data_IF_842697129055
#
_entry.id   IF_842697129055
#
_cell.length_a   1.000
_cell.length_b   1.000
_cell.length_c   1.000
_cell.angle_alpha   90.00
_cell.angle_beta   90.00
_cell.angle_gamma   90.00
#
_symmetry.space_group_name_H-M   'P 1'
#
loop_
_entity.id
_entity.type
_entity.pdbx_description
1 polymer ?
#
# COMPACT_ATOMS: atom_id res chain seq x y z
N UNK A 1 14.80 -22.25 -0.11
CA UNK A 1 13.68 -23.06 -1.20
C UNK A 1 12.40 -21.75 -1.26
N UNK A 2 12.00 -21.42 -1.94
CA UNK A 2 10.90 -20.21 -2.04
C UNK A 2 9.47 -20.91 -1.55
N UNK A 3 9.20 -20.04 -0.28
CA UNK A 3 8.20 -20.47 0.03
C UNK A 3 6.85 -20.08 -0.35
N UNK A 4 6.48 -21.09 -0.87
CA UNK A 4 5.36 -20.82 -1.64
C UNK A 4 3.97 -20.34 -0.96
N UNK A 5 3.30 -19.03 -1.77
CA UNK A 5 2.27 -18.34 -1.56
C UNK A 5 1.14 -19.73 -0.49
N UNK A 6 0.66 -19.25 0.46
CA UNK A 6 -0.28 -20.08 1.90
C UNK A 6 -1.39 -20.50 0.44
N UNK A 7 -1.97 -21.35 0.49
CA UNK A 7 -2.94 -22.18 -0.04
C UNK A 7 -3.97 -21.28 -0.67
N UNK A 8 -4.39 -20.17 0.33
CA UNK A 8 -5.56 -19.35 0.27
C UNK A 8 -5.75 -17.78 -0.47
N UNK A 9 -4.23 -17.59 -1.03
CA UNK A 9 -3.92 -16.78 -1.78
C UNK A 9 -4.06 -17.11 -3.32
N UNK A 10 -3.17 -18.28 -3.37
CA UNK A 10 -3.21 -18.57 -4.43
C UNK A 10 -4.59 -19.17 -5.48
N UNK A 11 -5.37 -19.41 -4.65
CA UNK A 11 -6.93 -19.77 -4.55
C UNK A 11 -7.57 -18.53 -4.80
N UNK A 12 -7.52 -17.51 -5.05
CA UNK A 12 -8.17 -16.34 -5.15
C UNK A 12 -7.47 -15.03 -6.18
N UNK A 13 -6.22 -15.82 -7.07
CA UNK A 13 -5.79 -15.27 -7.86
C UNK A 13 -7.10 -14.56 -8.62
N UNK A 14 -8.06 -14.83 -9.41
CA UNK A 14 -8.69 -14.49 -10.17
C UNK A 14 -9.68 -13.09 -9.70
N UNK A 15 -9.44 -13.28 -8.60
CA UNK A 15 -10.06 -11.97 -7.45
C UNK A 15 -8.79 -10.84 -7.27
N UNK A 16 -7.64 -11.23 -7.51
CA UNK A 16 -6.91 -10.44 -7.19
C UNK A 16 -5.96 -9.74 -8.65
N UNK A 17 -6.73 -10.56 -9.62
CA UNK A 17 -6.57 -10.23 -11.02
C UNK A 17 -7.62 -10.27 -11.95
N UNK A 18 -8.58 -9.34 -11.83
CA UNK A 18 -9.97 -9.53 -12.52
C UNK A 18 -9.52 -9.05 -14.20
N UNK A 19 -10.28 -9.52 -14.82
CA UNK A 19 -10.23 -9.27 -16.31
C UNK A 19 -11.41 -8.32 -16.24
N UNK A 20 -11.47 -6.81 -16.60
CA UNK A 20 -12.61 -6.14 -16.93
C UNK A 20 -13.03 -6.53 -18.52
N UNK A 21 -14.57 -6.30 -18.74
CA UNK A 21 -14.95 -6.44 -19.89
C UNK A 21 -14.86 -4.99 -20.84
N UNK A 22 -15.17 -5.46 -22.10
CA UNK A 22 -15.26 -4.13 -22.66
C UNK A 22 -16.24 -2.67 -22.07
N UNK A 23 -17.82 -3.44 -22.28
CA UNK A 23 -18.94 -3.08 -21.14
C UNK A 23 -18.53 -2.27 -19.89
N UNK A 24 -17.39 -3.06 -19.36
CA UNK A 24 -16.39 -2.46 -17.86
C UNK A 24 -15.74 -1.27 -18.68
N UNK A 25 -14.84 -1.44 -19.69
CA UNK A 25 -14.39 -0.09 -19.58
C UNK A 25 -14.68 0.90 -20.25
N UNK A 26 -15.29 0.72 -21.55
CA UNK A 26 -16.51 1.90 -21.71
C UNK A 26 -17.32 2.76 -20.51
N UNK A 27 -17.62 1.89 -19.21
CA UNK A 27 -18.34 3.22 -18.41
C UNK A 27 -17.00 3.12 -17.24
N UNK A 28 -15.63 2.37 -17.21
CA UNK A 28 -14.57 3.56 -16.78
C UNK A 28 -13.86 4.92 -18.01
N UNK A 29 -13.92 4.65 -18.73
CA UNK A 29 -13.53 5.82 -19.96
C UNK A 29 -14.10 7.24 -19.49
N UNK A 30 -15.28 7.47 -18.64
CA UNK A 30 -16.23 8.39 -17.94
C UNK A 30 -15.21 9.17 -16.53
N UNK A 31 -14.51 8.28 -16.09
CA UNK A 31 -13.42 8.42 -15.05
C UNK A 31 -11.99 8.88 -15.30
N UNK A 32 -11.28 7.98 -16.37
CA UNK A 32 -9.70 7.88 -16.75
C UNK A 32 -9.25 8.65 -18.09
N UNK A 33 -8.34 9.02 -18.12
CA UNK A 33 -7.54 9.98 -19.18
C UNK A 33 -6.77 9.32 -20.37
N UNK A 34 -6.73 9.36 -21.31
CA UNK A 34 -6.21 8.08 -22.29
C UNK A 34 -5.11 8.26 -22.13
N UNK A 35 -4.30 7.07 -22.38
CA UNK A 35 -2.60 7.38 -21.59
C UNK A 35 -1.72 6.08 -22.96
N UNK A 36 -0.84 6.87 -23.41
CA UNK A 36 0.52 5.66 -24.10
C UNK A 36 1.65 5.53 -23.82
N UNK A 37 2.34 4.86 -23.55
CA UNK A 37 3.87 4.44 -22.60
C UNK A 37 4.74 3.35 -23.76
N UNK A 38 5.55 3.72 -24.23
CA UNK A 38 6.48 3.10 -25.30
C UNK A 38 6.95 2.21 -24.92
N UNK A 39 7.39 1.15 -24.95
CA UNK A 39 7.81 -0.12 -24.64
C UNK A 39 9.67 0.45 -23.53
N UNK A 40 9.70 -0.67 -22.74
CA UNK A 40 10.59 0.28 -22.07
C UNK A 40 10.38 1.41 -20.96
N UNK A 41 9.55 2.22 -20.90
CA UNK A 41 9.00 2.99 -20.17
C UNK A 41 8.26 2.59 -18.92
N UNK A 42 8.78 3.46 -17.89
CA UNK A 42 8.51 3.05 -16.73
C UNK A 42 6.99 3.95 -16.55
N UNK A 43 5.69 2.83 -16.00
CA UNK A 43 4.66 3.24 -16.05
C UNK A 43 4.64 4.04 -14.29
N UNK A 44 5.16 3.05 -13.31
CA UNK A 44 5.13 3.24 -11.75
C UNK A 44 5.88 3.50 -11.38
N UNK A 45 6.69 4.15 -10.54
CA UNK A 45 8.11 3.69 -9.80
C UNK A 45 7.90 3.44 -7.89
N UNK A 46 8.09 2.46 -7.41
CA UNK A 46 8.34 1.91 -6.40
C UNK A 46 8.73 3.56 -6.00
N UNK A 47 8.01 4.05 -4.57
CA UNK A 47 8.25 5.02 -3.27
C UNK A 47 7.86 6.36 -3.85
N UNK A 48 7.65 6.50 -5.48
CA UNK A 48 6.72 7.51 -5.61
C UNK A 48 5.22 7.68 -5.99
N UNK A 49 4.75 8.45 -5.92
CA UNK A 49 3.04 8.53 -6.10
C UNK A 49 2.70 8.09 -7.16
N UNK A 50 2.00 6.99 -7.13
CA UNK A 50 1.56 6.63 -8.73
C UNK A 50 0.65 7.58 -9.31
N UNK A 51 0.32 7.62 -10.83
CA UNK A 51 -0.79 8.47 -11.37
C UNK A 51 -2.38 8.04 -10.74
N UNK A 52 -2.39 6.80 -10.38
CA UNK A 52 -3.72 6.13 -10.09
C UNK A 52 -4.20 4.68 -10.67
N UNK A 53 -4.96 4.48 -10.90
CA UNK A 53 -5.47 3.02 -11.18
C UNK A 53 -4.90 2.91 -12.97
N UNK A 54 -5.02 1.76 -13.58
CA UNK A 54 -4.34 2.00 -14.91
C UNK A 54 -4.59 0.56 -15.60
N UNK A 55 -6.03 1.14 -16.59
CA UNK A 55 -6.69 0.07 -16.94
C UNK A 55 -5.64 0.11 -18.00
N UNK A 56 -5.06 -1.82 -18.49
CA UNK A 56 -4.50 -1.91 -20.09
C UNK A 56 -5.32 -1.85 -21.22
N UNK A 57 -5.38 -1.24 -22.08
CA UNK A 57 -6.56 -1.10 -23.42
C UNK A 57 -5.68 -1.99 -24.30
N UNK A 58 -4.59 -1.98 -24.85
CA UNK A 58 -3.93 -2.62 -25.52
C UNK A 58 -2.39 -2.71 -24.99
N UNK A 59 -1.24 -3.79 -25.39
CA UNK A 59 -0.12 -4.28 -25.07
C UNK A 59 0.14 -4.82 -23.30
N UNK A 60 1.24 -4.92 -22.94
CA UNK A 60 1.51 -5.35 -21.70
C UNK A 60 2.25 -4.95 -20.78
N UNK A 61 2.16 -4.65 -19.32
CA UNK A 61 2.86 -4.11 -18.25
C UNK A 61 3.32 -4.89 -17.49
N UNK A 62 5.00 -5.67 -17.17
CA UNK A 62 5.05 -6.01 -16.15
C UNK A 62 5.47 -4.97 -14.92
N UNK A 63 4.78 -5.97 -13.30
CA UNK A 63 4.49 -5.14 -12.42
C UNK A 63 6.27 -6.11 -11.96
N UNK A 64 6.99 -5.61 -11.54
CA UNK A 64 8.28 -6.29 -10.34
C UNK A 64 8.27 -5.32 -9.35
N UNK A 65 9.01 -6.20 -7.98
CA UNK A 65 9.42 -5.77 -6.63
C UNK A 65 10.78 -5.58 -6.79
N UNK A 66 11.70 -5.14 -6.28
CA UNK A 66 13.15 -4.68 -5.99
C UNK A 66 13.48 -5.55 -4.97
N UNK A 67 14.12 -6.58 -4.81
CA UNK A 67 14.81 -7.31 -3.77
C UNK A 67 15.63 -6.69 -3.51
N UNK A 68 15.99 -5.34 -2.77
CA UNK A 68 17.78 -4.87 -2.50
C UNK A 68 18.11 -4.50 -3.74
N UNK A 69 19.72 -4.06 -3.74
CA UNK A 69 20.30 -3.12 -4.59
C UNK A 69 20.37 -3.75 -6.29
N UNK A 70 19.46 -4.72 -6.52
CA UNK A 70 20.06 -4.79 -7.96
C UNK A 70 19.00 -5.96 -8.42
N UNK A 71 18.27 -6.66 -7.55
CA UNK A 71 17.31 -7.82 -7.67
C UNK A 71 15.99 -7.68 -8.51
N UNK A 72 15.52 -7.57 -9.31
CA UNK A 72 13.88 -7.83 -9.65
C UNK A 72 13.02 -8.69 -9.73
N UNK A 73 12.22 -8.92 -9.04
CA UNK A 73 11.55 -10.20 -8.95
C UNK A 73 9.88 -9.69 -10.29
N UNK A 74 9.36 -9.97 -10.59
CA UNK A 74 8.12 -10.50 -11.23
C UNK A 74 7.24 -10.74 -10.65
N UNK A 75 6.16 -9.89 -10.56
CA UNK A 75 5.01 -10.54 -9.25
C UNK A 75 4.08 -10.77 -10.52
N UNK A 76 3.76 -10.27 -11.41
CA UNK A 76 2.53 -9.88 -12.65
C UNK A 76 2.82 -9.40 -13.85
N UNK A 77 2.43 -10.07 -14.70
CA UNK A 77 2.39 -9.27 -15.85
C UNK A 77 0.94 -8.70 -16.53
N UNK A 78 0.50 -7.62 -16.41
CA UNK A 78 -1.12 -7.30 -16.82
C UNK A 78 -0.92 -6.73 -18.13
N UNK A 79 -1.99 -7.76 -19.11
CA UNK A 79 -2.43 -7.53 -20.46
C UNK A 79 -3.60 -6.91 -20.23
N UNK A 80 -4.14 -6.98 -21.85
CA UNK A 80 -5.70 -6.20 -21.98
C UNK A 80 -6.88 -6.42 -21.15
N UNK A 81 -7.45 -5.60 -20.76
CA UNK A 81 -8.83 -5.92 -19.82
C UNK A 81 -8.17 -5.87 -18.49
N UNK A 82 -6.83 -5.95 -18.28
CA UNK A 82 -6.94 -5.85 -16.62
C UNK A 82 -6.18 -4.44 -16.19
N UNK A 83 -6.01 -4.06 -15.06
CA UNK A 83 -5.38 -3.13 -14.16
C UNK A 83 -3.85 -3.49 -13.58
N UNK A 84 -3.51 -2.11 -13.23
CA UNK A 84 -1.80 -2.14 -12.53
C UNK A 84 -2.69 -1.17 -11.59
N UNK A 85 -2.20 -1.29 -9.93
CA UNK A 85 -2.63 -0.42 -8.82
C UNK A 85 -2.57 -0.92 -7.87
N UNK A 86 -2.50 0.02 -6.57
CA UNK A 86 -2.09 -1.08 -5.40
C UNK A 86 -3.24 0.23 -4.33
N UNK A 87 -3.72 -0.31 -3.29
CA UNK A 87 -4.23 0.21 -2.37
C UNK A 87 -3.69 1.62 -1.88
N UNK A 88 -2.64 2.02 -1.79
CA UNK A 88 -1.54 2.94 -1.38
C UNK A 88 -2.39 3.99 -2.53
N UNK A 89 -2.80 3.91 -3.46
CA UNK A 89 -3.24 4.88 -4.66
C UNK A 89 -4.63 5.64 -4.32
N UNK A 90 -5.51 5.03 -3.27
CA UNK A 90 -7.17 5.38 -2.92
C UNK A 90 -6.21 6.98 -1.70
N UNK A 91 -5.60 6.65 -1.16
CA UNK A 91 -4.90 7.44 -0.27
C UNK A 91 -3.59 8.34 -0.83
N UNK A 92 -3.46 8.25 -2.21
CA UNK A 92 -2.03 8.54 -3.02
C UNK A 92 -1.08 8.54 -1.56
N UNK A 93 -0.65 7.59 -1.11
CA UNK A 93 0.83 6.97 -0.74
C UNK A 93 1.78 6.50 -1.73
N UNK A 94 3.10 6.42 -1.58
CA UNK A 94 3.96 6.09 -2.49
C UNK A 94 3.44 4.44 -3.00
N UNK A 95 3.46 4.11 -4.11
CA UNK A 95 3.81 2.66 -4.65
C UNK A 95 4.82 1.98 -3.73
N UNK A 96 4.34 0.71 -3.34
CA UNK A 96 5.28 -0.38 -3.63
C UNK A 96 6.20 -1.16 -4.54
N UNK A 97 5.85 -1.14 -5.46
CA UNK A 97 6.14 -1.87 -6.91
C UNK A 97 6.44 -0.70 -8.03
N UNK A 98 7.31 -1.32 -8.82
CA UNK A 98 7.60 -0.52 -9.61
C UNK A 98 7.03 -1.34 -11.04
N UNK A 99 6.24 -0.38 -12.13
CA UNK A 99 5.33 -1.38 -13.76
C UNK A 99 6.51 -0.35 -14.74
N UNK A 100 6.60 -1.57 -15.47
CA UNK A 100 6.94 -1.16 -16.56
C UNK A 100 6.44 -1.67 -18.09
N UNK A 101 6.14 -0.76 -19.02
CA UNK A 101 5.36 -1.06 -20.16
C UNK A 101 6.73 -2.28 -20.97
N UNK A 102 6.82 -3.64 -21.00
CA UNK A 102 7.31 -4.49 -22.05
C UNK A 102 6.83 -4.15 -23.25
N UNK A 103 6.30 -3.54 -23.38
CA UNK A 103 6.11 -3.43 -25.07
C UNK A 103 4.92 -1.76 -25.38
N UNK A 104 4.71 -1.75 -26.28
CA UNK A 104 4.03 -0.55 -26.84
C UNK A 104 2.77 -0.34 -25.89
N UNK A 105 2.28 0.52 -25.15
CA UNK A 105 0.63 -0.36 -24.15
C UNK A 105 -0.44 1.48 -24.37
N UNK A 106 -1.14 0.91 -24.73
CA UNK A 106 -2.50 2.10 -24.43
C UNK A 106 -2.81 1.70 -23.37
N UNK A 107 -3.54 2.81 -22.63
CA UNK A 107 -3.97 2.39 -21.25
C UNK A 107 -5.35 3.54 -21.26
N UNK A 108 -6.06 3.48 -19.96
CA UNK A 108 -6.83 4.25 -19.27
C UNK A 108 -6.33 4.60 -17.91
N UNK A 109 -6.04 5.92 -17.72
CA UNK A 109 -5.44 6.24 -16.34
C UNK A 109 -6.26 7.19 -15.70
N UNK A 110 -6.92 6.44 -14.53
CA UNK A 110 -8.13 7.04 -13.64
C UNK A 110 -7.11 7.58 -12.30
N UNK A 111 -6.89 8.68 -12.29
CA UNK A 111 -5.88 9.57 -11.14
C UNK A 111 -6.50 9.07 -10.28
N UNK A 112 -5.94 9.80 -8.83
CA UNK A 112 -6.50 8.93 -7.46
C UNK A 112 -7.87 10.18 -7.13
N UNK A 113 -7.59 11.17 -7.38
CA UNK A 113 -8.77 12.10 -6.94
C UNK A 113 -10.24 11.34 -7.63
N UNK A 114 -10.37 11.41 -8.72
CA UNK A 114 -11.08 10.44 -9.62
C UNK A 114 -11.65 8.95 -9.09
N UNK A 115 -11.00 8.41 -8.82
CA UNK A 115 -10.85 6.96 -7.84
C UNK A 115 -12.11 6.96 -7.36
N UNK A 116 -11.81 7.64 -6.30
CA UNK A 116 -13.29 7.86 -5.06
C UNK A 116 -14.47 7.96 -5.55
N UNK A 117 -14.42 8.71 -7.23
CA UNK A 117 -15.84 8.73 -7.80
C UNK A 117 -16.31 7.69 -8.12
N UNK A 118 -15.45 6.65 -8.84
CA UNK A 118 -15.64 5.63 -9.29
C UNK A 118 -16.07 4.50 -8.61
N UNK A 119 -15.58 4.24 -7.24
CA UNK A 119 -15.89 3.46 -6.04
C UNK A 119 -17.81 4.24 -6.20
N UNK A 120 -17.69 5.30 -6.08
CA UNK A 120 -19.17 5.69 -5.50
C UNK A 120 -20.12 5.83 -6.67
N UNK A 121 -19.63 6.12 -8.10
CA UNK A 121 -20.53 5.91 -9.10
C UNK A 121 -20.46 4.50 -10.18
N UNK A 122 -19.98 3.53 -9.86
CA UNK A 122 -19.75 2.58 -10.18
C UNK A 122 -19.97 1.05 -9.17
N UNK A 123 -20.81 1.01 -8.51
CA UNK A 123 -20.78 -0.27 -7.54
C UNK A 123 -20.35 -1.16 -7.40
N UNK A 124 -20.78 -2.14 -8.70
CA UNK A 124 -20.05 -3.39 -9.19
C UNK A 124 -18.71 -3.13 -9.48
N UNK A 125 -18.25 -2.17 -10.10
CA UNK A 125 -17.18 -2.22 -10.60
C UNK A 125 -15.80 -1.55 -9.41
N UNK A 126 -16.37 -0.79 -8.73
CA UNK A 126 -16.04 -0.19 -7.43
C UNK A 126 -15.80 -1.38 -6.48
N UNK A 127 -16.49 -2.26 -6.07
CA UNK A 127 -16.58 -3.83 -5.40
C UNK A 127 -14.97 -4.50 -5.64
N UNK A 128 -15.24 -4.52 -6.92
CA UNK A 128 -14.63 -5.48 -7.84
C UNK A 128 -12.81 -4.84 -7.92
N UNK A 129 -12.92 -3.96 -7.98
CA UNK A 129 -11.45 -2.89 -7.97
C UNK A 129 -11.09 -2.97 -6.26
N UNK A 130 -12.02 -2.75 -5.65
CA UNK A 130 -11.71 -2.67 -3.97
C UNK A 130 -10.96 -3.95 -3.84
N UNK A 131 -11.96 -4.80 -3.70
CA UNK A 131 -11.64 -6.23 -3.50
C UNK A 131 -10.22 -7.00 -4.22
N UNK A 132 -9.75 -6.67 -5.58
CA UNK A 132 -8.40 -6.93 -6.19
C UNK A 132 -7.58 -5.82 -5.17
N UNK A 133 -7.84 -4.69 -5.05
CA UNK A 133 -6.43 -4.08 -4.03
C UNK A 133 -6.44 -4.58 -2.81
N UNK A 134 -7.11 -4.53 -2.00
CA UNK A 134 -6.98 -5.57 -0.73
C UNK A 134 -6.44 -7.09 -0.90
N UNK A 135 -6.59 -7.57 -1.49
CA UNK A 135 -6.17 -8.65 -1.84
C UNK A 135 -4.91 -8.82 -2.12
N UNK A 136 -4.04 -7.92 -3.36
CA UNK A 136 -2.85 -7.66 -3.44
C UNK A 136 -2.23 -7.49 -2.48
N UNK A 137 -2.84 -6.31 -1.33
CA UNK A 137 -1.91 -5.75 -0.55
C UNK A 137 -1.72 -6.74 0.57
N UNK A 138 -2.52 -7.64 1.16
CA UNK A 138 -2.79 -8.78 1.90
C UNK A 138 -1.47 -10.13 1.38
N UNK A 139 -1.20 -10.27 -0.25
CA UNK A 139 0.13 -10.77 -1.01
C UNK A 139 0.85 -10.14 -0.25
N UNK A 140 1.37 -8.96 -0.46
CA UNK A 140 2.27 -7.99 -0.15
C UNK A 140 2.90 -8.31 1.10
N UNK A 141 1.89 -8.48 1.53
CA UNK A 141 2.23 -7.78 3.65
C UNK A 141 2.85 -9.43 3.69
N UNK A 142 2.04 -10.73 3.22
CA UNK A 142 2.85 -12.04 3.38
C UNK A 142 3.69 -11.78 2.95
N UNK A 143 4.38 -11.80 1.62
CA UNK A 143 5.84 -11.73 0.99
C UNK A 143 6.90 -10.78 1.56
N UNK A 144 6.54 -9.94 2.61
CA UNK A 144 7.82 -9.52 3.46
C UNK A 144 8.50 -9.34 2.94
N UNK A 145 8.29 -9.12 0.85
CA UNK A 145 9.43 -8.59 0.18
C UNK A 145 9.39 -6.73 -0.26
N UNK A 146 8.36 -6.58 0.42
CA UNK A 146 7.88 -5.11 -0.12
C UNK A 146 8.22 -3.67 1.42
N UNK A 147 8.67 -2.78 1.19
CA UNK A 147 8.29 -1.63 2.32
C UNK A 147 9.66 -1.53 2.61
N UNK A 148 10.05 -0.71 3.86
CA UNK A 148 11.06 -0.32 4.35
C UNK A 148 12.16 -1.22 4.84
N UNK A 149 13.25 -1.13 4.42
CA UNK A 149 14.51 -2.45 4.87
C UNK A 149 15.05 -1.94 5.75
N UNK A 150 14.63 -2.48 7.04
CA UNK A 150 15.49 -2.10 8.63
C UNK A 150 16.40 -3.32 8.54
N UNK A 151 17.60 -2.61 8.85
CA UNK A 151 18.90 -3.26 9.09
C UNK A 151 19.62 -2.89 10.81
N UNK A 152 20.12 -4.10 11.51
CA UNK A 152 20.17 -4.02 12.74
C UNK A 152 20.50 -5.36 13.39
N UNK A 153 20.40 -5.20 14.64
CA UNK A 153 20.35 -6.68 15.65
C UNK A 153 19.47 -7.43 15.75
N UNK A 154 19.07 -8.41 15.65
CA UNK A 154 17.64 -9.70 15.84
C UNK A 154 17.33 -9.13 17.41
N UNK A 155 18.00 -8.46 18.15
CA UNK A 155 17.98 -8.64 19.99
C UNK A 155 17.74 -6.98 20.08
N UNK A 156 17.56 -5.94 19.07
CA UNK A 156 17.74 -4.86 19.55
C UNK A 156 16.29 -4.14 19.78
N UNK A 157 15.49 -3.78 21.09
CA UNK A 157 14.62 -3.02 21.04
C UNK A 157 14.23 -2.31 20.24
N UNK A 158 15.27 -1.46 19.67
CA UNK A 158 14.35 -0.25 18.59
C UNK A 158 14.04 -1.01 17.52
N UNK A 159 14.79 -1.98 16.94
CA UNK A 159 14.60 -3.02 15.61
C UNK A 159 13.11 -3.29 16.13
N UNK A 160 12.24 -4.24 17.42
CA UNK A 160 11.31 -4.58 17.27
C UNK A 160 10.19 -3.25 17.34
N UNK A 161 10.80 -2.36 17.90
CA UNK A 161 9.94 -0.87 17.95
C UNK A 161 9.20 -0.39 16.64
N UNK A 162 10.35 -0.58 15.88
CA UNK A 162 10.23 0.03 14.25
C UNK A 162 8.91 -0.88 13.52
N UNK A 163 9.37 -2.37 14.01
CA UNK A 163 8.47 -3.54 13.85
C UNK A 163 7.22 -3.49 13.73
N UNK A 164 7.70 -3.27 14.88
CA UNK A 164 5.86 -3.32 15.85
C UNK A 164 5.53 -1.81 15.17
N UNK A 165 5.61 -1.17 15.20
CA UNK A 165 5.34 0.15 14.68
C UNK A 165 4.91 0.21 12.67
N UNK A 166 5.47 -0.88 12.11
CA UNK A 166 4.98 -0.79 10.44
C UNK A 166 3.88 -2.12 10.46
N UNK A 167 3.98 -3.50 11.57
CA UNK A 167 2.86 -4.24 11.30
C UNK A 167 1.60 -4.11 11.90
N UNK A 168 1.76 -2.52 13.07
CA UNK A 168 0.58 -2.45 13.48
C UNK A 168 -0.09 -1.38 12.17
N UNK A 169 0.23 -0.72 11.47
CA UNK A 169 -0.29 0.20 10.32
C UNK A 169 -0.16 -0.72 9.10
N UNK A 170 -0.09 -2.04 9.44
CA UNK A 170 -0.40 -2.93 7.78
C UNK A 170 1.05 -2.09 6.94
N UNK A 171 2.01 -2.05 7.16
CA UNK A 171 3.25 -1.83 5.90
C UNK A 171 3.90 -3.38 5.94
N UNK A 172 4.00 -3.49 4.91
CA UNK A 172 5.02 -4.41 4.58
C UNK A 172 6.28 -3.91 4.56
N UNK A 173 7.65 -4.60 5.65
CA UNK A 173 8.72 -4.39 5.56
C UNK A 173 9.54 -5.77 5.56
N UNK A 174 11.27 -5.00 5.38
CA UNK A 174 12.13 -6.37 5.49
C UNK A 174 12.74 -6.44 7.06
N UNK A 175 13.76 -7.11 7.82
CA UNK A 175 14.56 -7.37 7.97
C UNK A 175 15.61 -8.00 8.37
N UNK A 176 17.00 -6.77 7.84
CA UNK A 176 17.84 -7.81 8.06
C UNK A 176 18.69 -8.13 8.95
N UNK A 177 19.08 -8.91 9.53
CA UNK A 177 20.57 -9.44 10.38
C UNK A 177 21.87 -8.31 10.19
N UNK A 178 22.25 -7.17 10.74
CA UNK A 178 23.50 -6.57 10.63
C UNK A 178 24.85 -7.76 10.44
N UNK A 179 24.42 -8.94 11.40
CA UNK A 179 25.70 -9.86 11.75
C UNK A 179 25.74 -11.04 10.88
N UNK A 180 24.60 -11.53 10.42
CA UNK A 180 24.61 -12.63 9.67
C UNK A 180 24.18 -12.55 8.29
N UNK A 181 23.13 -11.58 8.19
CA UNK A 181 22.70 -11.15 6.63
C UNK A 181 23.83 -10.56 5.56
N UNK A 182 24.17 -11.41 4.35
CA UNK A 182 24.77 -10.20 3.67
C UNK A 182 24.77 -8.94 3.16
N UNK A 183 23.37 -8.77 2.42
CA UNK A 183 23.01 -7.73 2.13
C UNK A 183 22.80 -6.54 3.26
N UNK A 184 22.77 -6.91 4.47
CA UNK A 184 23.31 -6.21 5.58
C UNK A 184 24.21 -5.57 5.51
N UNK A 185 25.14 -6.62 5.64
CA UNK A 185 26.74 -5.56 5.42
C UNK A 185 27.03 -4.99 4.54
N UNK A 186 26.34 -5.41 3.44
CA UNK A 186 26.78 -4.26 1.99
C UNK A 186 26.12 -3.23 1.98
N UNK A 187 24.65 -3.05 2.67
CA UNK A 187 24.32 -1.77 3.01
C UNK A 187 25.20 -0.84 4.06
N UNK A 188 25.69 -1.77 5.06
CA UNK A 188 26.33 -0.75 5.98
C UNK A 188 27.69 -0.42 5.39
N UNK A 189 28.61 -0.90 4.59
CA UNK A 189 29.74 -0.59 4.18
C UNK A 189 29.47 0.64 3.39
N UNK A 190 28.01 0.26 2.65
CA UNK A 190 28.21 0.77 1.33
C UNK A 190 27.42 2.69 1.63
N UNK A 191 27.17 2.34 2.73
CA UNK A 191 26.41 3.56 3.26
C UNK A 191 27.12 4.30 4.48
N UNK A 192 28.49 3.61 4.38
CA UNK A 192 29.54 3.90 5.76
C UNK A 192 28.95 4.40 7.43
N UNK A 193 27.92 3.31 7.35
CA UNK A 193 27.42 3.23 8.74
C UNK A 193 28.08 2.43 9.68
N UNK A 194 28.02 3.65 10.61
CA UNK A 194 28.70 3.14 12.21
C UNK A 194 27.91 2.10 12.88
N UNK A 195 27.83 1.02 13.62
CA UNK A 195 27.51 0.28 14.21
C UNK A 195 26.66 1.12 15.23
N UNK A 196 27.48 2.39 15.99
CA UNK A 196 26.55 2.80 16.56
C UNK A 196 24.92 3.69 16.54
N UNK A 197 24.94 3.81 14.87
CA UNK A 197 23.61 4.41 14.43
C UNK A 197 22.89 2.92 13.77
N UNK A 198 22.80 1.78 14.45
CA UNK A 198 21.49 0.97 13.80
C UNK A 198 20.43 0.90 15.09
N UNK A 199 19.46 0.96 14.41
CA UNK A 199 18.88 0.24 13.28
C UNK A 199 18.89 1.17 12.28
N UNK A 200 19.11 0.60 10.96
CA UNK A 200 19.30 1.68 9.91
C UNK A 200 17.82 1.36 9.26
N UNK A 201 17.17 2.19 8.73
CA UNK A 201 16.03 2.04 8.21
C UNK A 201 16.06 2.26 6.39
N UNK A 202 16.22 1.69 5.41
CA UNK A 202 15.84 1.78 3.96
C UNK A 202 14.81 2.51 3.03
N UNK A 203 14.30 3.60 3.03
CA UNK A 203 13.06 3.74 2.80
C UNK A 203 12.83 3.62 1.59
N UNK A 204 11.62 3.25 0.81
CA UNK A 204 11.46 2.78 -0.59
C UNK A 204 11.50 4.00 -1.61
N UNK A 205 11.59 5.00 -1.46
CA UNK A 205 12.53 6.13 -2.38
C UNK A 205 13.75 6.27 -1.82
N UNK A 206 14.40 5.45 -1.62
CA UNK A 206 16.04 5.08 -1.28
C UNK A 206 16.75 5.91 0.07
N UNK A 207 15.84 6.88 0.53
CA UNK A 207 16.47 7.55 1.71
C UNK A 207 16.98 6.50 2.83
N UNK A 208 18.00 6.94 3.49
CA UNK A 208 18.60 6.22 4.95
C UNK A 208 17.88 7.37 5.64
N UNK A 209 17.48 5.97 6.72
CA UNK A 209 17.47 7.21 8.26
C UNK A 209 18.30 6.24 9.25
N UNK A 210 18.63 7.27 10.60
CA UNK A 210 19.78 6.64 11.17
C UNK A 210 18.65 6.59 12.59
N UNK A 211 18.49 5.43 13.04
CA UNK A 211 17.90 5.06 14.16
C UNK A 211 16.44 5.50 14.44
N UNK A 212 15.89 5.89 13.67
CA UNK A 212 14.52 7.13 13.29
C UNK A 212 13.20 6.67 14.50
N UNK A 213 12.84 7.77 14.73
CA UNK A 213 11.82 7.73 15.55
C UNK A 213 10.58 6.62 14.56
N UNK A 214 9.40 6.53 15.00
CA UNK A 214 8.34 6.07 14.22
C UNK A 214 7.62 7.18 13.76
N UNK A 215 7.96 8.57 13.83
CA UNK A 215 7.20 9.75 13.39
C UNK A 215 8.35 9.85 11.43
N UNK A 216 9.24 9.67 12.05
CA UNK A 216 10.17 9.71 11.13
C UNK A 216 10.04 8.79 9.91
N UNK A 217 9.54 7.35 10.48
CA UNK A 217 9.43 6.02 9.64
C UNK A 217 8.46 6.12 9.12
N UNK A 218 6.92 7.00 9.70
CA UNK A 218 5.79 6.96 9.13
C UNK A 218 5.76 8.20 8.03
N UNK A 219 6.10 9.11 7.66
CA UNK A 219 7.02 10.10 6.84
C UNK A 219 7.10 9.31 5.74
N UNK A 220 8.69 8.39 6.32
CA UNK A 220 9.36 7.70 5.23
C UNK A 220 8.37 6.66 4.42
N UNK A 221 7.55 5.92 4.78
CA UNK A 221 6.25 5.50 4.63
C UNK A 221 5.47 5.76 3.80
N UNK A 222 4.79 7.16 3.80
CA UNK A 222 3.97 8.25 3.50
C UNK A 222 2.64 7.81 4.32
N UNK A 223 2.93 7.25 5.24
CA UNK A 223 1.59 7.25 6.45
C UNK A 223 0.80 8.49 6.80
N UNK A 224 2.02 9.08 7.54
CA UNK A 224 1.72 11.08 7.61
C UNK A 224 2.21 11.72 6.21
N UNK A 225 1.41 12.31 5.60
CA UNK A 225 1.62 13.20 4.91
C UNK A 225 1.95 14.66 5.63
N UNK A 226 2.42 15.63 4.83
CA UNK A 226 2.51 17.23 5.51
C UNK A 226 1.21 17.23 5.28
N UNK A 227 0.42 18.40 6.21
CA UNK A 227 -0.51 18.76 6.40
C UNK A 227 -0.33 20.10 5.03
N UNK A 228 -1.36 20.21 4.61
CA UNK A 228 -1.34 21.59 3.90
C UNK A 228 -1.68 22.74 5.02
N UNK A 229 -0.84 23.80 5.24
CA UNK A 229 -1.21 24.91 6.32
C UNK A 229 -2.24 25.95 5.20
N UNK A 230 -2.46 25.47 4.27
CA UNK A 230 -3.81 26.75 3.40
C UNK A 230 -5.33 25.65 3.64
N UNK A 231 -4.92 24.83 3.56
CA UNK A 231 -6.36 23.60 3.98
C UNK A 231 -6.92 23.82 5.10
N UNK A 232 -8.42 24.66 4.98
CA UNK A 232 -9.49 24.45 5.95
C UNK A 232 -9.90 23.17 5.77
N UNK A 233 -10.86 22.41 7.15
CA UNK A 233 -11.20 21.30 7.74
C UNK A 233 -12.07 21.94 8.31
N UNK A 234 -13.45 21.13 7.89
CA UNK A 234 -14.65 21.46 8.05
C UNK A 234 -14.73 20.86 9.85
N UNK A 235 -14.20 19.37 9.85
CA UNK A 235 -13.95 18.99 11.31
C UNK A 235 -12.72 18.26 11.15
N UNK A 236 -12.08 18.57 12.74
CA UNK A 236 -11.15 17.93 13.35
C UNK A 236 -11.56 16.05 14.10
N UNK A 237 -10.79 15.25 13.98
CA UNK A 237 -11.12 14.34 14.77
C UNK A 237 -9.97 13.63 15.24
N UNK A 238 -10.29 13.59 16.50
CA UNK A 238 -9.05 13.34 17.25
C UNK A 238 -8.90 11.82 17.95
N UNK A 239 -8.43 10.63 17.53
CA UNK A 239 -8.39 9.37 17.80
C UNK A 239 -8.62 8.55 16.15
N UNK A 240 -7.84 7.91 15.62
CA UNK A 240 -8.20 6.63 14.79
C UNK A 240 -8.56 5.16 14.83
N UNK A 241 -9.30 5.23 16.27
CA UNK A 241 -10.10 4.07 16.53
C UNK A 241 -11.59 3.46 15.94
N UNK A 242 -12.38 2.94 16.34
CA UNK A 242 -13.73 2.61 15.45
C UNK A 242 -14.62 3.89 15.50
N UNK A 243 -14.54 4.39 16.65
CA UNK A 243 -15.81 5.82 16.53
C UNK A 243 -15.33 7.02 16.09
N UNK A 244 -13.61 7.38 16.03
CA UNK A 244 -13.12 8.07 15.09
C UNK A 244 -13.44 7.81 13.75
N UNK A 245 -12.87 6.68 13.03
CA UNK A 245 -13.22 6.25 11.49
C UNK A 245 -14.84 6.24 11.46
N UNK A 246 -15.38 5.62 11.61
CA UNK A 246 -16.63 6.01 11.53
C UNK A 246 -17.45 7.23 11.49
N UNK A 247 -16.98 8.06 12.31
CA UNK A 247 -16.96 9.42 12.29
C UNK A 247 -16.32 10.41 10.73
N UNK A 248 -14.72 10.03 10.89
CA UNK A 248 -14.88 10.35 9.24
C UNK A 248 -15.15 9.87 8.02
N UNK A 249 -15.92 9.01 8.16
CA UNK A 249 -16.52 8.13 7.12
C UNK A 249 -17.89 9.09 6.81
N UNK A 250 -18.54 9.58 7.88
CA UNK A 250 -19.74 9.60 8.12
C UNK A 250 -20.10 11.45 7.58
N UNK A 251 -18.76 12.22 8.23
CA UNK A 251 -18.55 13.27 8.18
C UNK A 251 -18.42 13.49 6.46
N UNK A 252 -17.21 12.67 5.80
CA UNK A 252 -17.19 12.35 4.43
C UNK A 252 -18.36 12.53 3.46
N UNK A 253 -19.21 11.56 3.92
CA UNK A 253 -20.20 11.14 2.97
C UNK A 253 -21.25 12.50 3.12
N UNK A 254 -21.38 13.47 4.01
CA UNK A 254 -21.88 14.52 3.80
C UNK A 254 -21.09 15.45 3.80
N UNK A 255 -20.14 15.49 2.68
CA UNK A 255 -19.47 16.39 1.74
C UNK A 255 -18.47 17.31 2.88
N UNK A 256 -18.26 16.31 3.98
CA UNK A 256 -17.20 17.51 5.00
C UNK A 256 -15.52 17.74 4.11
N UNK A 257 -14.90 18.31 4.34
CA UNK A 257 -13.66 18.33 4.57
C UNK A 257 -13.10 18.11 6.20
N UNK A 258 -12.72 16.98 6.27
CA UNK A 258 -12.18 16.36 7.52
C UNK A 258 -10.67 15.54 7.82
N UNK A 259 -10.03 16.22 8.37
CA UNK A 259 -8.81 15.53 9.22
C UNK A 259 -9.14 14.44 10.41
N UNK A 260 -8.34 13.61 10.49
CA UNK A 260 -8.15 12.43 11.20
C UNK A 260 -6.84 12.65 11.93
N UNK A 261 -6.83 12.76 12.90
CA UNK A 261 -5.15 12.58 13.91
C UNK A 261 -5.12 11.43 14.64
N UNK A 262 -4.54 10.81 15.14
CA UNK A 262 -3.88 9.79 15.55
C UNK A 262 -2.68 9.79 16.26
N UNK A 263 -2.11 9.22 17.19
CA UNK A 263 -0.80 8.63 18.25
C UNK A 263 -0.22 8.11 17.80
N UNK A 264 -0.32 7.05 17.25
CA UNK A 264 -0.16 5.72 16.67
C UNK A 264 -0.16 4.73 15.94
N UNK A 265 -1.90 4.44 15.97
CA UNK A 265 -1.74 3.55 14.52
C UNK A 265 -3.42 3.56 14.45
N UNK A 266 -4.10 3.02 13.55
CA UNK A 266 -5.66 3.17 12.75
C UNK A 266 -5.81 2.32 13.75
N UNK A 267 -7.45 1.73 14.10
CA UNK A 267 -7.93 1.06 14.47
C UNK A 267 -8.22 0.79 16.42
N UNK A 268 -7.45 1.91 17.13
CA UNK A 268 -7.66 2.35 18.25
C UNK A 268 -7.12 0.41 18.63
N UNK A 269 -7.93 0.59 20.35
CA UNK A 269 -8.17 -0.61 20.57
C UNK A 269 -8.56 -1.93 20.09
N UNK A 270 -9.52 -1.61 18.75
CA UNK A 270 -10.26 -2.99 18.36
C UNK A 270 -9.47 -3.42 17.42
N UNK A 271 -8.01 -2.91 16.87
CA UNK A 271 -6.97 -3.45 16.03
C UNK A 271 -6.12 -4.49 16.40
N UNK A 272 -6.59 -3.95 17.82
CA UNK A 272 -5.59 -5.44 18.84
C UNK A 272 -6.07 -7.04 18.90
N UNK A 273 -7.88 -7.18 18.62
CA UNK A 273 -8.34 -8.24 19.18
C UNK A 273 -8.28 -8.96 18.50
N UNK A 274 -7.87 -10.20 18.47
CA UNK A 274 -7.60 -11.47 17.74
C UNK A 274 -9.15 -11.79 16.98
N UNK A 275 -10.23 -11.66 17.40
CA UNK A 275 -11.29 -11.75 16.68
C UNK A 275 -12.54 -10.87 17.51
N UNK A 276 -14.02 -10.53 16.60
CA UNK A 276 -14.37 -9.55 16.74
C UNK A 276 -15.89 -10.42 16.17
N UNK A 277 -16.32 -10.18 17.13
CA UNK A 277 -17.65 -11.25 16.89
C UNK A 277 -19.06 -10.61 17.33
N UNK A 278 -18.99 -8.95 17.96
CA UNK A 278 -20.54 -8.81 18.35
C UNK A 278 -20.17 -7.37 17.53
N UNK A 279 -19.76 -7.85 15.93
CA UNK A 279 -19.86 -6.65 14.95
C UNK A 279 -21.01 -7.05 14.08
N UNK A 280 -22.12 -6.06 13.51
CA UNK A 280 -22.97 -6.31 12.80
C UNK A 280 -22.28 -6.44 11.13
N UNK A 281 -23.14 -7.52 10.31
CA UNK A 281 -22.11 -8.08 8.89
C UNK A 281 -21.39 -8.97 9.43
N UNK A 282 -20.86 -9.14 10.47
CA UNK A 282 -19.82 -10.41 9.96
C UNK A 282 -20.17 -11.39 10.95
N UNK A 283 -21.08 -12.49 10.58
CA UNK A 283 -21.76 -13.68 11.58
C UNK A 283 -20.73 -14.54 11.81
N UNK A 284 -19.73 -15.19 11.59
CA UNK A 284 -18.26 -15.65 11.85
C UNK A 284 -17.26 -14.82 12.37
N UNK A 285 -17.37 -13.57 12.51
CA UNK A 285 -16.51 -12.80 13.47
C UNK A 285 -15.34 -12.14 12.30
N UNK A 286 -14.94 -11.17 12.93
CA UNK A 286 -13.39 -11.09 12.02
C UNK A 286 -12.49 -10.58 12.77
N UNK A 287 -11.29 -10.82 12.37
CA UNK A 287 -10.17 -9.77 13.23
C UNK A 287 -10.45 -8.37 13.03
N UNK A 288 -10.09 -7.97 14.71
CA UNK A 288 -9.79 -6.20 14.30
C UNK A 288 -9.12 -5.74 13.87
N UNK A 289 -7.61 -6.06 13.10
CA UNK A 289 -7.03 -6.22 12.57
C UNK A 289 -7.27 -5.43 10.77
N UNK A 290 -8.42 -6.66 10.44
CA UNK A 290 -9.03 -6.63 9.15
C UNK A 290 -10.19 -5.89 9.37
N UNK A 291 -11.05 -5.38 10.32
CA UNK A 291 -12.00 -4.68 10.13
C UNK A 291 -11.87 -3.32 10.38
N UNK A 292 -10.46 -2.75 11.17
CA UNK A 292 -10.13 -1.62 11.27
C UNK A 292 -9.28 -1.06 9.94
N UNK A 293 -8.52 -2.29 9.12
CA UNK A 293 -7.90 -1.71 7.86
C UNK A 293 -9.19 -1.57 6.93
N UNK A 294 -10.04 -2.57 6.99
CA UNK A 294 -11.00 -1.85 6.26
C UNK A 294 -12.31 -0.49 6.30
N UNK A 295 -12.58 -0.22 7.76
CA UNK A 295 -12.79 1.49 7.97
C UNK A 295 -11.76 1.97 7.51
N UNK A 296 -10.80 2.19 7.82
CA UNK A 296 -9.40 3.07 7.38
C UNK A 296 -9.34 3.65 5.84
N UNK A 297 -9.85 2.49 5.16
CA UNK A 297 -9.19 2.64 3.54
C UNK A 297 -10.82 2.95 3.28
N UNK A 298 -11.91 3.23 3.81
CA UNK A 298 -13.37 3.77 3.81
C UNK A 298 -12.96 5.03 3.89
N UNK A 299 -12.62 5.48 5.27
CA UNK A 299 -12.21 6.99 5.79
C UNK A 299 -11.04 7.60 4.90
#
# INVERSE_FOLDING_TARGET
MPQSAPAGLAARHDQMFPILTQPDIDRLRRFGDAAAYRAGEQVIRAGEIAPGLIVILSGRVEVTQGRGLNLRETIVTHGPGEFVGELAQLSARPSLVDAEAVEPVEALVIRSQRLRDLMVQEADLGERVMRALILRRVGLLESGVSGPVIVGHADSADVLRLQGFLARNGQPHRVLDSDSDPCAKTLVERFHVDPHHLPIVLCPNGKLLRNPSETDLARCTGLVRPIDPTKVYDAAIVGAGPAGLAAAVYAASEGLAVIVVDCRAFGGQAGASARIENYLGFPTGISGMALMARAYNQA
#
